data_IF_974844591733
#
_entry.id   IF_974844591733
#
_cell.length_a   1.000
_cell.length_b   1.000
_cell.length_c   1.000
_cell.angle_alpha   90.00
_cell.angle_beta   90.00
_cell.angle_gamma   90.00
#
_symmetry.space_group_name_H-M   'P 1'
#
loop_
_entity.id
_entity.type
_entity.pdbx_description
1 polymer ?
#
# COMPACT_ATOMS: atom_id res chain seq x y z
N UNK A 1 11.64 40.75 -36.63
CA UNK A 1 12.53 39.52 -36.19
C UNK A 1 12.14 39.88 -34.24
N UNK A 2 12.97 40.71 -33.78
CA UNK A 2 12.75 41.15 -32.47
C UNK A 2 11.02 41.02 -31.69
N UNK A 3 10.00 41.41 -32.26
CA UNK A 3 8.35 41.03 -32.11
C UNK A 3 7.99 39.64 -31.81
N UNK A 4 8.43 38.94 -32.84
CA UNK A 4 7.90 37.55 -33.32
C UNK A 4 9.08 36.78 -31.67
N UNK A 5 10.17 37.47 -31.43
CA UNK A 5 10.90 36.48 -30.31
C UNK A 5 10.30 36.81 -29.02
N UNK A 6 9.86 38.16 -28.62
CA UNK A 6 9.19 38.40 -27.79
C UNK A 6 7.80 37.99 -27.92
N UNK A 7 7.25 37.45 -28.65
CA UNK A 7 5.97 36.88 -28.66
C UNK A 7 5.87 35.38 -28.53
N UNK A 8 6.91 34.84 -28.60
CA UNK A 8 7.91 33.46 -28.36
C UNK A 8 7.72 32.97 -26.94
N UNK A 9 8.97 34.05 -26.16
CA UNK A 9 8.91 34.10 -25.28
C UNK A 9 7.85 33.78 -24.14
N UNK A 10 6.94 35.06 -24.50
CA UNK A 10 5.49 35.25 -24.24
C UNK A 10 5.10 33.86 -23.98
N UNK A 11 4.46 33.20 -24.58
CA UNK A 11 3.78 31.94 -25.29
C UNK A 11 4.45 30.75 -23.97
N UNK A 12 5.83 30.85 -23.62
CA UNK A 12 6.68 29.99 -23.30
C UNK A 12 6.00 30.25 -21.97
N UNK A 13 6.33 31.19 -21.78
CA UNK A 13 5.95 31.64 -19.81
C UNK A 13 4.47 31.52 -19.82
N UNK A 14 3.90 31.22 -20.50
CA UNK A 14 2.23 31.39 -20.34
C UNK A 14 2.44 29.89 -20.24
N UNK A 15 2.73 28.72 -21.34
CA UNK A 15 2.43 27.47 -20.90
C UNK A 15 3.27 26.97 -19.73
N UNK A 16 4.54 27.24 -19.24
CA UNK A 16 5.54 27.12 -18.44
C UNK A 16 5.09 26.92 -16.60
N UNK A 17 3.98 28.14 -17.08
CA UNK A 17 3.48 28.72 -15.58
C UNK A 17 2.45 27.64 -14.68
N UNK A 18 3.03 26.97 -14.09
CA UNK A 18 2.86 26.32 -13.38
C UNK A 18 0.72 26.35 -12.84
N UNK A 19 0.24 25.62 -12.83
CA UNK A 19 -1.06 25.67 -13.13
C UNK A 19 -1.51 25.50 -11.14
N UNK A 20 -1.58 26.74 -10.93
CA UNK A 20 -1.96 26.70 -9.49
C UNK A 20 -3.63 25.57 -9.15
N UNK A 21 -3.19 24.52 -8.42
CA UNK A 21 -3.84 23.71 -8.37
C UNK A 21 -4.70 24.03 -6.85
N UNK A 22 -5.56 24.15 -6.91
CA UNK A 22 -6.62 24.27 -5.62
C UNK A 22 -6.81 23.00 -4.66
N UNK A 23 -6.55 22.84 -3.68
CA UNK A 23 -7.62 21.53 -2.84
C UNK A 23 -8.83 21.48 -2.94
N UNK A 24 -9.48 20.46 -3.28
CA UNK A 24 -10.92 20.77 -3.64
C UNK A 24 -11.64 21.19 -1.79
N UNK A 25 -12.39 22.36 -1.84
CA UNK A 25 -13.31 22.73 -0.91
C UNK A 25 -14.43 21.36 -0.13
N UNK A 26 -13.22 20.86 0.88
CA UNK A 26 -14.24 20.15 1.74
C UNK A 26 -14.55 21.05 3.24
N UNK A 27 -15.65 20.96 3.91
CA UNK A 27 -15.93 21.81 5.11
C UNK A 27 -15.22 20.86 6.29
N UNK A 28 -14.73 21.36 7.44
CA UNK A 28 -14.21 20.91 8.18
C UNK A 28 -13.66 19.61 8.46
N UNK A 29 -12.61 18.59 8.37
CA UNK A 29 -12.31 17.75 8.66
C UNK A 29 -12.62 17.24 10.27
N UNK A 30 -13.13 15.93 10.85
CA UNK A 30 -12.92 15.52 11.83
C UNK A 30 -11.25 14.67 12.00
N UNK A 31 -10.55 15.19 13.00
CA UNK A 31 -9.23 14.81 13.74
C UNK A 31 -9.55 13.19 13.34
N UNK A 32 -8.54 12.71 12.56
CA UNK A 32 -7.97 11.35 12.36
C UNK A 32 -6.65 11.27 12.25
N UNK A 33 -6.17 10.23 12.66
CA UNK A 33 -4.69 10.03 12.22
C UNK A 33 -4.52 9.94 11.06
N UNK A 34 -5.25 9.02 10.07
CA UNK A 34 -4.78 8.62 8.79
C UNK A 34 -4.92 9.60 8.04
N UNK A 35 -5.57 10.85 8.20
CA UNK A 35 -5.46 12.05 6.50
C UNK A 35 -4.19 13.12 7.88
N UNK A 36 -3.50 12.91 9.00
CA UNK A 36 -2.11 13.92 8.67
C UNK A 36 -1.19 12.84 8.43
N UNK A 37 -1.45 11.79 7.94
CA UNK A 37 0.12 11.36 6.93
C UNK A 37 -0.52 10.95 5.92
N UNK A 38 -1.68 10.92 5.08
CA UNK A 38 -2.02 10.37 4.02
C UNK A 38 -2.38 11.66 3.21
N UNK A 39 -2.49 12.60 3.48
CA UNK A 39 -3.30 13.78 3.00
C UNK A 39 -2.88 14.29 1.48
N UNK A 40 -1.62 13.67 0.66
CA UNK A 40 -1.51 13.78 -0.39
C UNK A 40 -2.01 13.06 -0.99
N UNK A 41 -1.73 11.91 -0.54
CA UNK A 41 -2.91 10.65 -1.42
C UNK A 41 -3.99 11.38 -1.88
N UNK A 42 -4.50 12.23 -1.04
CA UNK A 42 -6.35 12.18 -0.81
C UNK A 42 -6.75 13.32 -1.42
N UNK A 43 -6.29 14.83 -1.18
CA UNK A 43 -6.32 15.95 -1.68
C UNK A 43 -5.56 16.21 -2.44
N UNK A 44 -4.23 15.92 -2.76
CA UNK A 44 -3.38 16.92 -3.95
C UNK A 44 -3.36 15.65 -5.26
N UNK A 45 -3.28 14.53 -4.95
CA UNK A 45 -3.53 13.61 -6.29
C UNK A 45 -4.24 12.65 -6.42
N UNK A 46 -5.29 13.13 -5.95
CA UNK A 46 -6.63 12.25 -5.92
C UNK A 46 -6.58 11.20 -7.70
N UNK A 47 -6.05 9.55 -6.77
CA UNK A 47 -6.07 9.07 -7.54
C UNK A 47 -7.68 8.35 -7.97
N UNK A 48 -8.41 8.67 -7.74
CA UNK A 48 -10.08 8.57 -7.74
C UNK A 48 -10.25 8.13 -6.50
N UNK A 49 -9.97 8.59 -5.45
CA UNK A 49 -10.57 8.32 -3.84
C UNK A 49 -10.75 9.35 -3.46
N UNK A 50 -11.39 10.05 -3.97
CA UNK A 50 -12.07 11.81 -3.71
C UNK A 50 -13.29 10.80 -2.92
N UNK A 51 -13.96 10.16 -3.38
CA UNK A 51 -15.32 9.21 -2.57
C UNK A 51 -14.98 9.21 -0.94
N UNK A 52 -13.78 8.84 -1.06
CA UNK A 52 -13.51 8.18 0.38
C UNK A 52 -13.49 9.24 1.68
N UNK A 53 -13.75 10.55 0.96
CA UNK A 53 -13.49 11.76 2.02
C UNK A 53 -14.51 12.82 1.45
N UNK A 54 -15.30 12.62 0.54
CA UNK A 54 -16.05 13.62 0.45
C UNK A 54 -17.72 13.24 0.76
N UNK A 55 -18.15 12.02 0.82
CA UNK A 55 -19.42 11.44 1.01
C UNK A 55 -19.28 11.15 2.70
N UNK A 56 -17.82 10.77 2.96
CA UNK A 56 -17.38 10.09 4.73
C UNK A 56 -16.32 10.44 5.15
N UNK A 57 -15.89 11.90 5.10
CA UNK A 57 -14.91 12.49 5.65
C UNK A 57 -13.87 11.88 7.00
N UNK A 58 -14.78 11.24 7.71
CA UNK A 58 -14.33 10.52 9.02
C UNK A 58 -13.69 9.31 8.95
N UNK A 59 -14.03 8.33 8.28
CA UNK A 59 -14.47 6.60 7.77
C UNK A 59 -13.44 6.49 7.07
N UNK A 60 -12.30 6.36 7.31
CA UNK A 60 -10.85 5.38 6.75
C UNK A 60 -11.56 4.15 7.21
N UNK A 61 -11.58 4.69 9.17
CA UNK A 61 -11.66 2.75 9.49
C UNK A 61 -12.79 2.06 9.37
N UNK A 62 -13.84 3.00 9.13
CA UNK A 62 -15.43 1.84 8.86
C UNK A 62 -15.34 1.25 7.66
N UNK A 63 -14.29 1.34 6.92
CA UNK A 63 -14.04 0.62 5.84
C UNK A 63 -13.00 -0.32 5.67
N UNK A 64 -11.88 0.63 5.98
CA UNK A 64 -10.56 -0.04 6.01
C UNK A 64 -9.96 -0.72 7.28
N UNK A 65 -11.02 -0.31 8.43
CA UNK A 65 -10.71 -0.80 9.46
C UNK A 65 -9.15 -0.14 10.05
N UNK A 66 -8.64 -0.29 11.03
CA UNK A 66 -7.24 0.02 11.92
C UNK A 66 -7.55 0.72 12.88
N UNK A 67 -6.59 1.76 13.11
CA UNK A 67 -7.00 2.37 14.46
C UNK A 67 -6.71 4.15 14.42
N UNK A 68 -7.79 4.34 14.23
CA UNK A 68 -7.64 6.43 14.11
C UNK A 68 -7.31 6.95 15.34
N UNK A 69 -6.83 6.28 16.28
CA UNK A 69 -6.82 7.34 17.63
C UNK A 69 -5.33 6.99 17.65
N UNK A 70 -4.56 6.23 17.48
CA UNK A 70 -2.98 6.53 17.49
C UNK A 70 -2.56 7.07 16.37
N UNK A 71 -0.88 7.80 16.83
CA UNK A 71 -0.30 7.91 15.36
C UNK A 71 0.99 7.24 15.06
N UNK A 72 0.60 6.29 15.61
CA UNK A 72 2.18 5.54 15.57
C UNK A 72 1.86 4.10 14.25
N UNK A 73 2.31 4.82 13.02
CA UNK A 73 2.34 3.79 11.99
C UNK A 73 1.98 2.45 12.24
N UNK A 74 2.10 1.64 12.84
CA UNK A 74 2.03 0.23 12.74
C UNK A 74 1.04 -0.44 13.41
N UNK A 75 0.56 0.77 14.61
CA UNK A 75 -0.49 0.50 15.93
C UNK A 75 -1.28 1.63 14.83
N UNK A 76 -1.21 2.22 14.25
CA UNK A 76 -2.79 2.72 13.10
C UNK A 76 -2.77 1.64 12.17
N UNK A 77 -2.32 1.24 11.45
CA UNK A 77 -2.28 -0.11 10.45
C UNK A 77 -2.75 -1.28 10.81
N UNK A 78 -3.24 -1.62 12.46
CA UNK A 78 -3.33 -2.99 12.80
C UNK A 78 -4.69 -3.65 12.28
N UNK A 79 -4.87 -4.18 11.36
CA UNK A 79 -6.01 -5.25 11.14
C UNK A 79 -6.47 -4.13 10.11
N UNK A 80 -5.69 -3.32 9.13
CA UNK A 80 -6.09 -2.26 8.01
C UNK A 80 -6.27 -3.42 6.95
N UNK A 81 -7.71 -3.50 6.66
CA UNK A 81 -7.97 -4.10 5.35
C UNK A 81 -8.30 -3.32 3.97
N UNK A 82 -6.45 -3.44 3.17
CA UNK A 82 -7.15 -2.16 2.07
C UNK A 82 -7.65 -3.15 1.03
N UNK A 83 -8.63 -3.98 0.93
CA UNK A 83 -9.90 -4.01 -0.25
C UNK A 83 -11.44 -4.23 0.37
N UNK A 84 -11.96 -3.24 1.08
CA UNK A 84 -13.18 -3.53 1.71
C UNK A 84 -14.52 -4.50 0.87
N UNK A 85 -13.95 -4.25 -0.91
CA UNK A 85 -14.51 -5.18 -1.55
C UNK A 85 -14.55 -6.46 -1.51
N UNK A 86 -13.62 -6.85 -1.34
CA UNK A 86 -13.05 -8.18 -1.30
C UNK A 86 -14.34 -9.30 -0.81
N UNK A 87 -14.49 -10.22 -1.51
CA UNK A 87 -15.39 -11.15 -0.95
C UNK A 87 -16.44 -10.94 -1.00
N UNK A 88 -16.83 -10.21 -2.20
CA UNK A 88 -18.38 -9.65 -2.52
C UNK A 88 -18.96 -8.17 -1.60
N UNK A 89 -18.09 -7.76 -1.33
CA UNK A 89 -18.11 -6.74 -0.15
C UNK A 89 -19.05 -7.25 1.13
N UNK A 90 -18.18 -8.31 1.74
CA UNK A 90 -18.55 -8.44 3.24
C UNK A 90 -18.77 -7.39 4.28
N UNK A 91 -17.77 -6.95 4.00
CA UNK A 91 -17.05 -5.47 5.02
C UNK A 91 -18.69 -4.52 4.73
N UNK A 92 -19.05 -4.50 3.51
CA UNK A 92 -19.87 -3.57 3.23
C UNK A 92 -21.39 -3.80 3.52
N UNK A 93 -21.62 -5.16 3.15
CA UNK A 93 -22.84 -5.63 3.78
C UNK A 93 -22.70 -5.29 5.34
N UNK A 94 -22.10 -5.37 6.22
CA UNK A 94 -22.15 -4.50 7.80
C UNK A 94 -23.03 -3.72 7.79
N UNK A 95 -22.89 -2.72 7.12
CA UNK A 95 -23.63 -1.30 7.04
C UNK A 95 -24.93 -1.20 5.77
N UNK A 96 -24.85 -2.16 4.61
CA UNK A 96 -25.57 -2.23 3.59
C UNK A 96 -26.34 -3.50 2.84
N UNK A 97 -26.82 -3.61 4.22
CA UNK A 97 -27.60 -5.22 3.55
C UNK A 97 -28.56 -5.50 2.85
N UNK A 98 -29.34 -4.44 2.63
CA UNK A 98 -30.42 -4.20 1.37
C UNK A 98 -30.11 -3.43 -0.01
N UNK A 99 -29.09 -2.72 -0.13
CA UNK A 99 -28.06 -2.11 -0.84
C UNK A 99 -26.95 -2.31 -1.43
N UNK A 100 -26.41 -3.79 -1.05
CA UNK A 100 -25.28 -4.11 -0.86
C UNK A 100 -24.39 -4.17 -2.63
N UNK A 101 -25.24 -4.34 -3.81
CA UNK A 101 -24.59 -4.24 -5.04
C UNK A 101 -25.37 -3.31 -5.37
N UNK A 102 -25.94 -2.38 -5.26
CA UNK A 102 -25.87 -1.21 -5.40
C UNK A 102 -25.00 -0.29 -5.56
N UNK A 103 -24.24 0.03 -4.15
CA UNK A 103 -23.52 0.47 -3.50
C UNK A 103 -22.15 -0.04 -3.93
N UNK A 104 -21.76 -1.31 -4.19
CA UNK A 104 -20.87 -2.00 -4.66
C UNK A 104 -20.90 -1.41 -6.48
N UNK A 105 -21.71 -1.47 -7.18
CA UNK A 105 -21.69 -1.11 -8.57
C UNK A 105 -21.48 0.92 -8.81
N UNK A 106 -22.09 1.07 -7.74
CA UNK A 106 -21.67 2.95 -7.80
C UNK A 106 -20.18 3.22 -7.42
N UNK A 107 -19.66 1.74 -6.96
CA UNK A 107 -18.26 2.33 -6.32
C UNK A 107 -17.23 1.69 -7.59
N UNK A 108 -17.68 0.82 -7.97
CA UNK A 108 -16.81 0.09 -9.03
C UNK A 108 -16.79 1.29 -10.31
N UNK A 109 -17.80 2.08 -10.12
CA UNK A 109 -18.23 3.41 -11.82
C UNK A 109 -17.30 4.38 -11.09
N UNK A 110 -17.08 4.45 -10.48
CA UNK A 110 -16.60 5.82 -9.53
C UNK A 110 -14.57 6.19 -9.56
N UNK A 111 -14.23 4.69 -9.36
CA UNK A 111 -12.79 4.94 -9.10
C UNK A 111 -12.32 3.26 -9.72
N UNK A 112 -13.08 2.51 -10.20
CA UNK A 112 -13.00 0.78 -10.45
C UNK A 112 -12.08 -0.03 -9.13
N UNK A 113 -12.06 -1.20 -8.96
CA UNK A 113 -11.36 -1.73 -8.18
C UNK A 113 -11.25 -3.02 -8.78
N UNK A 114 -10.42 -3.98 -8.58
CA UNK A 114 -10.15 -5.35 -8.57
C UNK A 114 -10.73 -6.11 -7.86
N UNK A 115 -11.45 -6.67 -8.39
CA UNK A 115 -12.27 -7.91 -8.16
C UNK A 115 -11.93 -9.38 -7.52
N UNK A 116 -11.44 -9.11 -5.94
CA UNK A 116 -10.90 -10.20 -5.59
C UNK A 116 -11.39 -11.29 -5.03
N UNK A 117 -12.12 -12.42 -5.17
CA UNK A 117 -12.67 -13.83 -4.80
C UNK A 117 -11.55 -14.30 -3.97
N UNK A 118 -11.51 -14.60 -2.55
CA UNK A 118 -10.81 -15.54 -2.22
C UNK A 118 -11.79 -16.72 -1.87
N UNK A 119 -10.95 -17.75 -2.79
CA UNK A 119 -12.16 -19.43 -2.67
C UNK A 119 -11.67 -19.43 -1.32
N UNK A 120 -13.16 -20.09 -0.26
CA UNK A 120 -12.41 -20.71 0.96
C UNK A 120 -11.78 -21.76 0.58
N UNK A 121 -10.54 -22.30 1.82
CA UNK A 121 -9.55 -22.92 1.66
C UNK A 121 -10.80 -24.29 1.22
N UNK A 122 -10.01 -25.20 0.34
CA UNK A 122 -11.04 -26.53 0.39
C UNK A 122 -9.99 -27.29 1.50
N UNK A 123 -11.10 -27.67 2.21
CA UNK A 123 -10.87 -28.55 3.54
C UNK A 123 -11.07 -29.60 3.14
N UNK A 124 -9.98 -31.00 2.63
CA UNK A 124 -10.99 -32.09 2.02
C UNK A 124 -11.20 -32.48 3.24
N UNK A 125 -12.11 -33.38 3.13
CA UNK A 125 -13.32 -33.92 4.03
C UNK A 125 -12.49 -35.75 4.28
N UNK A 126 -11.40 -35.66 3.65
CA UNK A 126 -10.48 -36.78 4.43
C UNK A 126 -9.14 -36.28 4.12
N UNK A 127 -8.39 -36.39 4.52
CA UNK A 127 -7.05 -36.73 5.05
C UNK A 127 -6.41 -37.78 5.19
N UNK A 128 -5.74 -38.84 3.87
CA UNK A 128 -5.06 -40.18 3.80
C UNK A 128 -4.06 -39.31 4.59
N UNK A 129 -3.50 -39.80 5.62
CA UNK A 129 -2.25 -39.48 6.11
C UNK A 129 -1.32 -40.34 5.65
N UNK A 130 -1.13 -41.62 4.87
CA UNK A 130 -0.45 -41.92 4.14
C UNK A 130 -0.16 -41.44 2.61
N UNK A 131 -0.80 -40.43 2.42
CA UNK A 131 -0.34 -40.40 0.32
C UNK A 131 0.50 -38.90 0.42
N UNK A 132 1.08 -38.26 1.46
CA UNK A 132 2.17 -36.96 1.36
C UNK A 132 3.61 -38.49 0.84
N UNK A 133 4.38 -37.99 -0.07
CA UNK A 133 5.54 -38.01 -0.38
C UNK A 133 6.24 -37.40 0.70
N UNK A 134 7.36 -38.12 1.28
CA UNK A 134 7.98 -38.41 2.58
C UNK A 134 8.83 -37.59 1.49
N UNK A 135 9.09 -36.00 2.01
CA UNK A 135 9.82 -35.03 1.44
C UNK A 135 11.53 -35.30 2.09
N UNK A 136 12.06 -36.00 1.72
CA UNK A 136 13.30 -36.03 2.27
C UNK A 136 13.66 -34.85 2.77
N UNK A 137 14.28 -34.63 3.90
CA UNK A 137 14.39 -33.22 4.37
C UNK A 137 15.83 -32.53 3.74
N UNK A 138 15.65 -32.24 2.40
CA UNK A 138 16.62 -31.19 1.85
C UNK A 138 17.50 -30.72 3.10
N UNK A 139 18.20 -31.30 3.68
CA UNK A 139 19.09 -30.05 4.58
C UNK A 139 19.16 -28.47 3.86
N UNK A 140 18.75 -27.51 3.96
CA UNK A 140 19.11 -26.41 3.83
C UNK A 140 20.48 -26.07 4.31
N UNK A 141 21.05 -26.68 4.95
CA UNK A 141 22.59 -26.75 5.43
C UNK A 141 23.60 -27.02 3.63
N UNK A 142 22.98 -28.24 3.37
CA UNK A 142 23.47 -28.59 1.71
C UNK A 142 23.61 -28.12 0.82
N UNK A 143 22.30 -26.93 0.98
CA UNK A 143 21.75 -26.52 -0.56
C UNK A 143 22.79 -25.02 -0.34
N UNK A 144 22.44 -24.33 1.20
CA UNK A 144 23.50 -22.98 1.18
C UNK A 144 25.03 -22.92 1.45
N UNK A 145 25.79 -24.01 1.48
CA UNK A 145 26.91 -23.87 1.68
C UNK A 145 27.53 -23.89 0.75
N UNK A 146 27.47 -23.09 -0.07
CA UNK A 146 28.71 -22.37 -0.98
C UNK A 146 28.40 -21.05 -0.65
N UNK A 147 27.40 -20.19 -0.01
CA UNK A 147 27.25 -19.40 0.49
C UNK A 147 27.82 -19.10 1.98
N UNK A 148 27.87 -20.01 2.69
CA UNK A 148 28.33 -20.17 3.80
C UNK A 148 29.55 -20.25 4.05
N UNK A 149 30.50 -20.82 2.99
CA UNK A 149 31.52 -20.91 2.79
C UNK A 149 32.09 -19.33 2.22
N UNK A 150 31.67 -18.78 1.24
CA UNK A 150 31.68 -17.40 0.47
C UNK A 150 31.83 -16.28 2.08
N UNK A 151 31.06 -16.24 2.57
CA UNK A 151 30.71 -15.77 3.79
C UNK A 151 31.54 -15.53 4.99
N UNK A 152 31.84 -16.66 5.25
CA UNK A 152 33.41 -17.20 6.08
C UNK A 152 34.48 -16.42 5.37
N UNK A 153 34.72 -16.65 4.24
CA UNK A 153 35.89 -16.61 3.68
C UNK A 153 36.33 -14.67 3.61
N UNK A 154 35.12 -14.27 3.13
CA UNK A 154 35.26 -12.62 3.37
C UNK A 154 34.95 -12.04 4.60
N UNK A 155 34.45 -12.34 5.43
CA UNK A 155 34.15 -12.01 6.88
C UNK A 155 35.83 -12.41 7.67
N UNK A 156 36.27 -13.57 7.20
CA UNK A 156 37.84 -13.96 7.69
C UNK A 156 39.10 -12.71 6.94
N UNK A 157 38.64 -12.55 5.51
CA UNK A 157 39.67 -11.39 5.20
C UNK A 157 39.62 -10.12 5.67
N UNK A 158 38.16 -9.98 6.13
CA UNK A 158 38.12 -8.39 6.82
C UNK A 158 38.43 -8.48 7.97
N UNK A 159 38.48 -9.66 8.89
CA UNK A 159 38.42 -9.17 10.10
C UNK A 159 40.62 -9.00 10.26
N UNK A 160 40.64 -10.24 8.97
CA UNK A 160 42.81 -9.91 9.06
C UNK A 160 42.68 -8.35 8.55
N UNK A 161 42.16 -7.82 7.53
CA UNK A 161 42.52 -6.60 7.58
C UNK A 161 42.26 -5.41 8.81
N UNK A 162 41.60 -5.68 9.32
CA UNK A 162 41.07 -5.07 10.43
C UNK A 162 42.30 -5.47 11.50
N UNK A 163 42.28 -6.19 11.56
CA UNK A 163 43.47 -6.78 12.88
C UNK A 163 44.89 -6.32 12.64
N UNK A 164 45.60 -6.14 11.48
CA UNK A 164 46.26 -6.32 10.84
C UNK A 164 46.80 -4.96 10.64
N UNK A 165 45.57 -3.95 10.50
CA UNK A 165 45.64 -2.68 9.65
C UNK A 165 46.37 -1.78 10.47
N UNK A 166 47.47 -1.23 9.60
CA UNK A 166 48.39 -0.19 10.50
C UNK A 166 48.50 0.98 10.95
N UNK A 167 46.91 1.49 10.47
CA UNK A 167 46.17 2.39 11.84
C UNK A 167 45.50 1.75 12.61
N UNK A 168 46.04 1.47 13.56
CA UNK A 168 45.31 1.37 15.00
C UNK A 168 45.04 3.04 15.28
N UNK A 169 44.12 2.68 15.81
CA UNK A 169 43.72 4.22 16.88
C UNK A 169 44.67 4.18 17.77
#
# INVERSE_FOLDING_TARGET
MVFIALATLLAITLVLWPASVSAATTGAPTINSCLTCHEDLYYLHDTGKWYCITEHKDRCVNCHEGDAATMVKDESHSGLMLHPQRNNGEKCQGCHPRDLTTRLAKFASAGGYKTIQETKPYIPSYIDSGAFPSTLASSQIAENWPWAVGGGLTFGLWLLLVLFSPMKP
#
